data_IF_849410826717
#
_entry.id   IF_849410826717
#
_cell.length_a   1.000
_cell.length_b   1.000
_cell.length_c   1.000
_cell.angle_alpha   90.00
_cell.angle_beta   90.00
_cell.angle_gamma   90.00
#
_symmetry.space_group_name_H-M   'P 1'
#
loop_
_entity.id
_entity.type
_entity.pdbx_description
1 polymer ?
#
# COMPACT_ATOMS: atom_id res chain seq x y z
N UNK A 1 24.10 -0.07 -37.35
CA UNK A 1 22.78 -1.28 -36.16
C UNK A 1 23.09 -1.62 -35.27
N UNK A 2 22.63 -1.24 -34.44
CA UNK A 2 22.88 -1.06 -32.75
C UNK A 2 22.46 -2.40 -32.09
N UNK A 3 23.61 -3.22 -31.50
CA UNK A 3 23.19 -4.40 -30.79
C UNK A 3 23.07 -3.67 -29.06
N UNK A 4 21.39 -3.83 -29.17
CA UNK A 4 21.28 -3.75 -27.69
C UNK A 4 21.65 -5.08 -27.12
N UNK A 5 22.84 -4.94 -26.26
CA UNK A 5 23.23 -5.95 -25.46
C UNK A 5 21.58 -5.68 -24.44
N UNK A 6 20.60 -6.67 -24.06
CA UNK A 6 20.24 -6.69 -22.93
C UNK A 6 20.74 -7.07 -21.97
N UNK A 7 21.14 -6.45 -20.54
CA UNK A 7 22.13 -6.67 -19.60
C UNK A 7 21.31 -7.85 -18.78
N UNK A 8 21.66 -8.74 -18.22
CA UNK A 8 21.53 -10.13 -17.08
C UNK A 8 21.07 -9.27 -16.42
N UNK A 9 19.81 -9.25 -16.38
CA UNK A 9 18.89 -8.95 -15.11
C UNK A 9 19.19 -9.41 -13.82
N UNK A 10 20.32 -9.17 -13.24
CA UNK A 10 20.72 -9.05 -11.45
C UNK A 10 19.65 -9.00 -11.24
N UNK A 11 19.04 -9.80 -10.02
CA UNK A 11 18.13 -10.08 -8.87
C UNK A 11 18.57 -8.46 -8.37
N UNK A 12 17.75 -7.40 -8.86
CA UNK A 12 18.10 -5.52 -7.89
C UNK A 12 17.53 -5.87 -6.77
N UNK A 13 16.74 -6.46 -6.33
CA UNK A 13 15.48 -6.22 -5.22
C UNK A 13 15.96 -6.54 -4.09
N UNK A 14 17.26 -6.53 -3.68
CA UNK A 14 18.26 -7.60 -2.66
C UNK A 14 18.89 -5.97 -1.60
N UNK A 15 18.79 -4.79 -2.27
CA UNK A 15 19.16 -3.93 -0.87
C UNK A 15 18.43 -2.32 -0.96
N UNK A 16 17.27 -2.53 -0.35
CA UNK A 16 16.89 -1.53 0.13
C UNK A 16 16.20 -1.72 1.57
N UNK A 17 17.15 -1.59 2.30
CA UNK A 17 17.24 -2.02 3.61
C UNK A 17 16.13 -1.24 4.59
N UNK A 18 15.50 -1.53 5.27
CA UNK A 18 14.11 -1.05 5.78
C UNK A 18 14.66 0.24 6.65
N UNK A 19 13.73 0.92 6.10
CA UNK A 19 14.27 2.73 7.03
C UNK A 19 12.93 2.33 8.30
N UNK A 20 13.67 2.24 9.66
CA UNK A 20 12.53 2.46 10.73
C UNK A 20 12.98 3.93 11.26
N UNK A 21 11.65 4.42 11.70
CA UNK A 21 11.96 6.00 12.27
C UNK A 21 12.09 5.57 14.07
N UNK A 22 13.43 6.26 14.31
CA UNK A 22 13.69 6.52 16.17
C UNK A 22 12.36 7.10 16.37
N UNK A 23 11.91 6.70 17.31
CA UNK A 23 10.79 6.93 18.43
C UNK A 23 10.54 8.74 18.68
N UNK A 24 12.12 9.47 18.45
CA UNK A 24 11.89 10.83 19.19
C UNK A 24 11.76 11.53 17.75
N UNK A 25 11.28 11.07 16.17
CA UNK A 25 11.27 11.78 15.14
C UNK A 25 9.59 11.15 15.07
N UNK A 26 9.06 10.64 15.92
CA UNK A 26 7.25 10.08 15.33
C UNK A 26 6.68 11.48 15.52
N UNK A 27 6.99 12.33 16.39
CA UNK A 27 5.86 13.49 16.68
C UNK A 27 6.00 14.33 15.28
N UNK A 28 7.08 14.25 14.70
CA UNK A 28 7.85 15.11 13.61
C UNK A 28 7.24 14.53 12.34
N UNK A 29 7.02 13.18 12.33
CA UNK A 29 6.45 12.46 11.38
C UNK A 29 4.73 12.35 11.59
N UNK A 30 3.93 12.43 12.62
CA UNK A 30 2.76 12.83 12.93
C UNK A 30 2.41 14.58 12.08
N UNK A 31 3.37 15.24 12.59
CA UNK A 31 3.26 16.54 12.21
C UNK A 31 3.40 17.26 10.88
N UNK A 32 4.13 16.20 9.81
CA UNK A 32 4.15 16.13 8.40
C UNK A 32 3.25 15.27 7.75
N UNK A 33 2.63 14.40 8.43
CA UNK A 33 1.38 13.96 7.83
C UNK A 33 0.24 14.37 7.83
N UNK A 34 -0.14 15.15 8.84
CA UNK A 34 -1.12 16.46 9.23
C UNK A 34 -0.49 17.45 8.27
N UNK A 35 0.41 18.23 8.14
CA UNK A 35 0.39 18.74 7.13
C UNK A 35 0.44 18.53 5.74
N UNK A 36 0.77 17.49 5.49
CA UNK A 36 0.51 17.10 4.28
C UNK A 36 -1.20 16.41 3.64
N UNK A 37 -1.36 16.11 4.98
CA UNK A 37 -3.22 16.05 4.57
C UNK A 37 -3.58 17.32 4.83
N UNK A 38 -3.88 17.96 5.44
CA UNK A 38 -4.34 19.45 5.58
C UNK A 38 -3.38 20.55 4.39
N UNK A 39 -2.57 20.55 3.91
CA UNK A 39 -1.96 21.17 2.93
C UNK A 39 -2.58 21.02 1.31
N UNK A 40 -3.40 20.06 1.79
CA UNK A 40 -4.50 20.14 0.09
C UNK A 40 -5.39 20.98 -0.09
N UNK A 41 -6.07 21.98 0.86
CA UNK A 41 -6.81 23.11 1.00
C UNK A 41 -6.45 23.98 -0.33
N UNK A 42 -7.48 23.61 -1.43
CA UNK A 42 -7.88 24.96 -2.35
C UNK A 42 -6.91 26.23 -2.67
N UNK A 43 -5.62 25.96 -2.35
CA UNK A 43 -4.38 27.11 -2.91
C UNK A 43 -3.63 26.27 -3.94
N UNK A 44 -3.42 27.19 -4.71
CA UNK A 44 -2.64 26.41 -5.90
C UNK A 44 -0.78 26.30 -5.95
N UNK A 45 -0.76 25.84 -4.38
CA UNK A 45 0.46 26.22 -3.79
C UNK A 45 1.08 25.02 -4.21
N UNK A 46 2.68 25.07 -4.25
CA UNK A 46 3.03 23.65 -4.81
C UNK A 46 4.56 23.57 -3.97
N UNK A 47 4.23 22.21 -3.01
CA UNK A 47 5.04 21.80 -2.13
C UNK A 47 6.56 21.97 -2.18
N UNK A 48 7.34 22.53 -1.57
CA UNK A 48 8.78 22.72 -1.38
C UNK A 48 9.68 21.89 -0.63
N UNK A 49 10.85 21.29 -1.27
CA UNK A 49 11.51 20.81 -0.26
C UNK A 49 12.84 21.81 -0.16
N UNK A 50 13.46 22.55 1.28
CA UNK A 50 14.95 22.98 1.23
C UNK A 50 15.30 22.12 1.89
N UNK A 51 16.57 22.45 0.83
CA UNK A 51 17.98 21.35 1.32
C UNK A 51 18.87 22.21 2.10
N UNK A 52 19.95 21.54 2.88
CA UNK A 52 21.07 21.89 3.63
C UNK A 52 21.64 23.08 3.73
N UNK A 53 21.93 22.94 1.96
CA UNK A 53 22.21 24.18 1.17
C UNK A 53 21.90 25.37 0.72
N UNK A 54 20.26 25.74 1.25
CA UNK A 54 19.39 26.73 1.07
C UNK A 54 18.87 26.89 -0.10
N UNK A 55 19.19 25.54 -1.06
CA UNK A 55 18.33 25.74 -2.38
C UNK A 55 16.56 25.06 -1.98
N UNK A 56 15.58 25.65 -2.83
CA UNK A 56 14.46 24.92 -2.75
C UNK A 56 14.18 24.45 -4.10
N UNK A 57 13.45 23.13 -3.60
CA UNK A 57 13.25 22.28 -5.16
C UNK A 57 11.71 21.85 -4.93
N UNK A 58 10.90 22.38 -6.36
CA UNK A 58 9.47 21.95 -5.97
C UNK A 58 9.62 20.62 -6.22
N UNK A 59 8.22 20.00 -5.62
CA UNK A 59 8.18 18.63 -5.46
C UNK A 59 6.95 18.18 -6.06
N UNK A 60 6.45 17.34 -7.59
CA UNK A 60 5.55 16.73 -7.81
C UNK A 60 4.73 16.45 -7.32
N UNK A 61 3.31 15.91 -7.71
CA UNK A 61 2.23 15.76 -6.36
C UNK A 61 2.80 14.07 -5.90
N UNK A 62 2.64 13.71 -7.30
CA UNK A 62 3.24 12.31 -7.03
C UNK A 62 4.25 12.12 -5.89
N UNK A 63 5.24 12.70 -5.72
CA UNK A 63 5.99 12.37 -4.36
C UNK A 63 5.46 12.79 -3.47
N UNK A 64 4.56 14.16 -3.20
CA UNK A 64 4.16 14.39 -2.06
C UNK A 64 3.03 12.93 -1.66
N UNK A 65 2.31 12.67 -2.50
CA UNK A 65 1.43 11.65 -2.34
C UNK A 65 2.00 10.36 -1.60
N UNK A 66 3.27 10.26 -2.35
CA UNK A 66 4.09 8.90 -1.51
C UNK A 66 4.73 9.14 -0.42
N UNK A 67 5.63 10.78 0.10
CA UNK A 67 6.45 10.99 0.96
C UNK A 67 5.29 10.50 2.38
N UNK A 68 3.83 11.23 2.02
CA UNK A 68 2.64 11.10 2.72
C UNK A 68 2.85 9.54 3.68
N UNK A 69 2.06 8.55 2.57
CA UNK A 69 2.36 7.10 2.54
C UNK A 69 3.10 6.68 3.81
N UNK A 70 4.69 7.45 3.25
CA UNK A 70 5.76 6.86 4.16
C UNK A 70 5.74 6.80 5.22
N UNK A 71 5.56 8.78 5.79
CA UNK A 71 5.66 9.18 7.13
C UNK A 71 4.43 8.78 8.24
N UNK A 72 3.06 8.17 7.02
CA UNK A 72 2.24 7.94 7.61
C UNK A 72 2.55 5.88 8.62
N UNK A 73 3.10 4.95 7.48
CA UNK A 73 4.00 3.77 7.44
C UNK A 73 5.39 3.90 8.87
N UNK A 74 6.13 5.14 8.93
CA UNK A 74 6.73 5.34 9.81
C UNK A 74 6.41 5.86 11.26
N UNK A 75 5.14 7.01 11.42
CA UNK A 75 4.71 7.20 12.36
C UNK A 75 4.05 6.42 13.28
N UNK A 76 3.86 5.06 12.60
CA UNK A 76 2.79 3.89 13.10
C UNK A 76 4.14 3.23 14.07
N UNK A 77 5.27 3.54 13.87
CA UNK A 77 6.80 2.79 13.89
C UNK A 77 6.53 1.86 13.14
N UNK A 78 5.99 1.55 11.48
CA UNK A 78 6.65 0.60 10.63
C UNK A 78 7.84 1.23 10.21
N UNK A 79 8.22 0.04 9.43
CA UNK A 79 9.35 0.28 8.47
C UNK A 79 9.36 -0.21 7.27
N UNK A 80 10.03 0.80 6.38
CA UNK A 80 9.65 1.41 5.04
C UNK A 80 10.75 0.69 3.48
N UNK A 81 10.89 0.51 3.21
CA UNK A 81 11.84 -0.02 2.05
C UNK A 81 11.08 0.54 0.65
N UNK A 82 12.25 0.93 -0.40
CA UNK A 82 11.43 1.43 -1.98
C UNK A 82 12.60 0.48 -2.48
N UNK A 83 12.14 -0.07 -3.52
CA UNK A 83 12.99 -0.94 -4.02
C UNK A 83 11.83 -0.73 -5.76
N UNK A 84 12.82 -0.85 -6.85
CA UNK A 84 12.43 -0.72 -8.24
C UNK A 84 11.79 -1.46 -8.42
N UNK A 85 10.39 -1.59 -8.87
CA UNK A 85 9.39 -2.13 -9.96
C UNK A 85 9.60 -2.41 -11.26
N UNK A 86 9.93 -3.28 -12.15
CA UNK A 86 10.09 -3.75 -13.16
C UNK A 86 8.43 -3.82 -13.72
N UNK A 87 8.49 -3.36 -14.99
CA UNK A 87 7.32 -3.21 -15.87
C UNK A 87 6.94 -5.00 -16.03
N UNK A 88 7.58 -5.62 -16.02
CA UNK A 88 7.73 -7.20 -16.27
C UNK A 88 7.84 -8.08 -15.23
N UNK A 89 7.10 -8.57 -14.45
CA UNK A 89 7.49 -9.31 -13.47
C UNK A 89 7.65 -10.68 -13.12
N UNK A 90 8.24 -11.61 -12.49
CA UNK A 90 8.24 -12.92 -12.21
C UNK A 90 6.80 -13.59 -11.58
N UNK A 91 6.55 -14.12 -12.17
CA UNK A 91 5.74 -15.16 -11.03
C UNK A 91 5.99 -15.37 -9.30
N UNK A 92 7.27 -15.21 -9.39
CA UNK A 92 7.76 -14.90 -7.33
C UNK A 92 7.44 -13.50 -7.47
N UNK A 93 7.84 -12.32 -7.73
CA UNK A 93 7.70 -11.00 -7.62
C UNK A 93 6.40 -10.72 -7.84
N UNK A 94 5.29 -11.10 -8.54
CA UNK A 94 4.02 -11.25 -8.58
C UNK A 94 3.09 -11.57 -7.51
N UNK A 95 3.48 -12.74 -6.97
CA UNK A 95 2.71 -13.75 -6.01
C UNK A 95 3.51 -12.46 -4.65
N UNK A 96 4.80 -12.19 -4.63
CA UNK A 96 4.92 -11.64 -3.56
C UNK A 96 3.82 -9.89 -3.40
N UNK A 97 3.82 -9.04 -4.49
CA UNK A 97 3.02 -8.42 -4.55
C UNK A 97 1.85 -8.24 -4.34
N UNK A 98 1.06 -9.45 -4.81
CA UNK A 98 -0.04 -9.74 -4.15
C UNK A 98 -0.28 -10.16 -3.14
N UNK A 99 0.62 -10.60 -2.46
CA UNK A 99 0.47 -11.20 -1.17
C UNK A 99 -0.18 -12.70 -0.76
N UNK A 100 0.10 -13.32 -2.26
CA UNK A 100 -0.70 -15.15 -2.34
C UNK A 100 0.58 -15.35 -2.37
N UNK A 101 0.00 -17.18 -2.31
CA UNK A 101 1.44 -18.18 -2.74
C UNK A 101 1.39 -18.32 -4.51
N UNK A 102 2.47 -18.71 -4.79
CA UNK A 102 2.74 -18.49 -6.08
C UNK A 102 1.84 -19.45 -6.73
N UNK A 103 1.75 -20.53 -6.04
CA UNK A 103 0.77 -21.76 -6.67
C UNK A 103 -0.52 -21.00 -6.96
N UNK A 104 -1.37 -20.11 -6.20
CA UNK A 104 -2.89 -19.14 -6.40
C UNK A 104 -2.36 -18.60 -7.39
N UNK A 105 -1.65 -17.80 -7.78
CA UNK A 105 -0.97 -16.68 -8.28
C UNK A 105 -0.97 -17.76 -10.30
N UNK A 106 -0.29 -18.76 -9.90
CA UNK A 106 -0.38 -19.56 -11.00
C UNK A 106 -1.97 -19.63 -11.42
N UNK A 107 -2.50 -20.30 -10.88
CA UNK A 107 -4.09 -20.56 -11.27
C UNK A 107 -4.77 -19.49 -11.85
N UNK A 108 -4.74 -18.22 -11.16
CA UNK A 108 -5.13 -17.26 -11.64
C UNK A 108 -4.66 -16.49 -13.26
N UNK A 109 -3.19 -17.27 -13.54
CA UNK A 109 -2.61 -16.90 -14.77
C UNK A 109 -3.49 -17.80 -16.04
N UNK A 110 -3.48 -18.88 -15.07
CA UNK A 110 -4.12 -20.40 -16.15
C UNK A 110 -5.26 -20.08 -16.82
N UNK A 111 -6.69 -19.29 -15.82
CA UNK A 111 -7.48 -19.72 -15.46
C UNK A 111 -7.48 -17.69 -16.31
N UNK A 112 -6.62 -17.17 -16.74
CA UNK A 112 -6.66 -15.97 -17.65
C UNK A 112 -7.18 -14.82 -16.90
N UNK A 113 -7.39 -14.70 -15.45
CA UNK A 113 -7.88 -14.05 -14.60
C UNK A 113 -7.13 -12.43 -14.48
N UNK A 114 -5.25 -12.86 -14.70
CA UNK A 114 -4.78 -11.77 -14.78
C UNK A 114 -3.41 -12.68 -16.17
N UNK A 115 -3.75 -11.27 -16.94
CA UNK A 115 -2.85 -11.18 -18.52
C UNK A 115 -1.64 -12.01 -18.02
N UNK A 116 -1.12 -12.63 -18.73
CA UNK A 116 0.63 -12.76 -19.30
C UNK A 116 1.35 -13.44 -20.39
N UNK A 117 2.26 -13.16 -20.29
CA UNK A 117 3.30 -13.24 -21.63
C UNK A 117 4.01 -13.90 -21.31
N UNK A 118 4.56 -15.25 -22.17
CA UNK A 118 5.25 -16.06 -22.50
C UNK A 118 6.47 -15.62 -22.89
N UNK A 119 7.68 -15.35 -22.29
CA UNK A 119 8.48 -14.49 -23.23
C UNK A 119 9.51 -15.91 -23.06
N UNK A 120 10.38 -16.52 -24.36
CA UNK A 120 11.28 -17.06 -24.53
C UNK A 120 11.52 -18.92 -24.10
N UNK A 121 11.03 -18.86 -22.25
CA UNK A 121 10.99 -19.68 -21.94
C UNK A 121 9.96 -19.77 -20.65
N UNK A 122 9.80 -17.80 -20.09
CA UNK A 122 9.10 -18.39 -19.02
C UNK A 122 8.00 -17.18 -19.11
N UNK A 123 7.11 -17.61 -18.48
CA UNK A 123 5.67 -16.68 -17.97
C UNK A 123 6.24 -15.50 -16.93
N UNK A 124 5.74 -13.91 -17.72
CA UNK A 124 5.75 -12.94 -17.19
C UNK A 124 4.19 -12.05 -17.58
N UNK A 125 4.18 -11.48 -16.06
CA UNK A 125 3.17 -10.59 -15.67
C UNK A 125 3.53 -9.09 -15.93
N UNK A 126 2.62 -8.40 -16.32
CA UNK A 126 2.82 -6.65 -16.20
C UNK A 126 2.23 -6.29 -15.55
N UNK A 127 3.02 -5.33 -14.72
CA UNK A 127 3.04 -4.70 -13.09
C UNK A 127 1.44 -4.34 -13.73
N UNK A 128 0.92 -3.57 -14.49
CA UNK A 128 0.08 -2.71 -14.79
C UNK A 128 -1.50 -3.50 -14.24
N UNK A 129 -1.33 -4.59 -15.15
CA UNK A 129 -2.25 -5.57 -15.27
C UNK A 129 -2.43 -6.29 -13.70
N UNK A 130 -1.30 -6.54 -13.11
CA UNK A 130 -1.14 -7.08 -11.49
C UNK A 130 -1.81 -6.19 -10.86
N UNK A 131 -1.90 -5.05 -10.54
CA UNK A 131 -2.09 -3.82 -10.56
C UNK A 131 -4.12 -3.70 -10.27
N UNK A 132 -4.30 -3.87 -11.65
CA UNK A 132 -5.80 -3.63 -11.97
C UNK A 132 -6.36 -4.88 -11.27
N UNK A 133 -5.78 -6.10 -11.22
CA UNK A 133 -6.42 -6.78 -10.72
C UNK A 133 -6.74 -6.96 -9.17
N UNK A 134 -5.29 -6.33 -8.71
CA UNK A 134 -5.35 -6.09 -6.83
C UNK A 134 -6.81 -5.51 -6.86
N UNK A 135 -6.61 -4.24 -7.27
CA UNK A 135 -7.46 -3.24 -7.13
C UNK A 135 -9.21 -3.56 -7.20
N UNK A 136 -9.38 -4.05 -8.26
CA UNK A 136 -10.52 -4.92 -8.60
C UNK A 136 -11.02 -5.94 -7.29
N UNK A 137 -9.90 -6.78 -6.95
CA UNK A 137 -10.49 -7.78 -5.98
C UNK A 137 -10.75 -7.07 -4.85
N UNK A 138 -9.89 -5.88 -4.66
CA UNK A 138 -10.02 -5.21 -3.16
C UNK A 138 -10.90 -4.89 -3.20
N UNK A 139 -11.58 -3.72 -4.03
CA UNK A 139 -13.17 -3.50 -4.54
C UNK A 139 -14.44 -4.27 -4.20
N UNK A 140 -14.07 -5.67 -4.95
CA UNK A 140 -14.94 -6.81 -4.61
C UNK A 140 -15.53 -6.83 -3.54
N UNK A 141 -14.16 -7.04 -2.51
CA UNK A 141 -13.98 -7.73 -1.08
C UNK A 141 -14.82 -6.62 -0.46
N UNK A 142 -14.63 -5.42 -0.29
CA UNK A 142 -15.32 -4.39 0.57
C UNK A 142 -16.65 -4.18 0.59
N UNK A 143 -16.91 -4.12 -0.92
CA UNK A 143 -18.55 -4.54 -1.33
C UNK A 143 -19.43 -5.82 -0.61
N UNK A 144 -18.35 -6.58 -1.19
CA UNK A 144 -19.16 -7.72 0.03
C UNK A 144 -19.15 -7.73 1.68
N UNK A 145 -18.09 -6.79 2.18
CA UNK A 145 -18.10 -6.46 3.36
C UNK A 145 -19.58 -5.65 3.63
N UNK A 146 -19.78 -4.54 2.92
CA UNK A 146 -20.65 -3.48 3.40
C UNK A 146 -22.15 -4.21 2.75
N UNK A 147 -21.98 -5.25 2.26
CA UNK A 147 -23.57 -5.74 2.10
C UNK A 147 -23.47 -6.69 3.40
N UNK A 148 -22.63 -7.89 3.79
CA UNK A 148 -22.73 -8.45 4.39
C UNK A 148 -22.97 -7.39 6.28
N UNK A 149 -21.95 -6.39 6.61
CA UNK A 149 -22.84 -4.99 7.26
C UNK A 149 -24.28 -4.95 7.40
N UNK A 150 -24.73 -4.38 5.78
CA UNK A 150 -26.24 -3.72 5.48
C UNK A 150 -27.24 -5.20 6.21
N UNK A 151 -26.71 -6.12 5.52
CA UNK A 151 -27.43 -7.63 5.74
C UNK A 151 -27.43 -7.38 7.66
N UNK A 152 -26.51 -7.71 7.89
CA UNK A 152 -26.10 -7.74 9.77
C UNK A 152 -27.43 -6.46 10.58
N UNK A 153 -27.18 -5.56 9.27
CA UNK A 153 -27.71 -4.51 10.19
C UNK A 153 -29.63 -4.37 9.89
N UNK A 154 -30.13 -5.07 8.77
CA UNK A 154 -31.36 -5.13 8.65
C UNK A 154 -31.68 -6.12 9.18
N UNK A 155 -30.73 -7.13 9.94
CA UNK A 155 -31.35 -8.23 10.74
C UNK A 155 -31.07 -7.93 12.10
N UNK A 156 -30.94 -6.47 12.60
CA UNK A 156 -31.25 -6.38 14.23
C UNK A 156 -29.74 -6.68 14.70
N UNK A 157 -28.67 -6.64 14.11
CA UNK A 157 -26.92 -6.74 14.71
C UNK A 157 -26.38 -5.34 14.87
N UNK A 158 -26.40 -5.37 16.74
CA UNK A 158 -26.01 -4.00 17.46
C UNK A 158 -27.06 -3.43 17.84
N UNK A 159 -27.71 -4.43 18.48
CA UNK A 159 -28.00 -3.58 19.81
C UNK A 159 -27.63 -3.00 20.43
N UNK A 160 -28.43 -1.37 20.59
CA UNK A 160 -27.47 -0.60 21.06
C UNK A 160 -27.53 -0.98 22.82
N UNK A 161 -27.66 -1.96 23.50
CA UNK A 161 -27.63 -2.80 25.11
C UNK A 161 -26.83 -2.46 25.80
N UNK A 162 -25.73 -1.45 25.03
CA UNK A 162 -24.46 -1.49 25.79
C UNK A 162 -24.17 -0.22 26.66
N UNK A 163 -26.07 0.58 27.05
CA UNK A 163 -26.06 1.67 27.39
C UNK A 163 -27.20 2.17 29.02
N UNK A 164 -27.33 0.92 29.59
CA UNK A 164 -28.31 1.55 30.62
C UNK A 164 -28.27 0.00 31.40
N UNK A 165 -27.76 -0.37 32.64
CA UNK A 165 -28.49 -1.62 33.86
C UNK A 165 -27.44 -2.84 33.89
N UNK A 166 -26.66 -2.29 34.72
CA UNK A 166 -26.36 -3.32 35.65
C UNK A 166 -25.20 -2.36 36.44
N UNK A 167 -25.91 -1.86 37.68
CA UNK A 167 -24.95 -1.40 38.97
C UNK A 167 -24.96 -2.36 39.84
N UNK A 168 -23.88 -3.67 39.94
CA UNK A 168 -23.28 -4.23 40.83
C UNK A 168 -22.95 -3.49 41.42
N UNK A 169 -24.08 -3.05 42.84
CA UNK A 169 -23.64 -3.15 44.18
C UNK A 169 -23.28 -4.48 44.65
N UNK A 170 -21.72 -4.90 44.93
CA UNK A 170 -21.20 -5.59 45.35
C UNK A 170 -20.69 -5.14 46.55
N UNK A 171 -21.79 -5.28 47.57
CA UNK A 171 -21.43 -4.75 49.32
C UNK A 171 -21.71 -6.04 50.03
N UNK A 172 -20.81 -6.29 50.90
CA UNK A 172 -20.88 -6.88 52.02
C UNK A 172 -21.31 -9.05 52.04
N UNK A 173 -20.73 -9.61 52.49
CA UNK A 173 -19.96 -10.51 53.45
C UNK A 173 -19.17 -10.99 53.50
#
# INVERSE_FOLDING_TARGET
MTGQTERPFADTAQHADPVIAPTEQHEQLHALVKALEHGGGEGDGAYQLRLPSGQEVTLPEVTVTLLARIAEVLARGGAVSVAPIGKSLTIRQAAGLLNVSRQHLTRLLDEGLIPSTQTETRRRVCLDDLFAFRHERDAQRMAALHELMRLTQAFGGYDEEFGQGARLDVFEL
#
